data_IF_059298651894
#
_entry.id   IF_059298651894
#
_cell.length_a   1.000
_cell.length_b   1.000
_cell.length_c   1.000
_cell.angle_alpha   90.00
_cell.angle_beta   90.00
_cell.angle_gamma   90.00
#
_symmetry.space_group_name_H-M   'P 1'
#
loop_
_entity.id
_entity.type
_entity.pdbx_description
1 polymer ?
#
# COMPACT_ATOMS: atom_id res chain seq x y z
N UNK A 1 55.58 74.79 -1.21
CA UNK A 1 54.82 76.03 -2.06
C UNK A 1 53.41 75.33 -1.93
N UNK A 2 52.50 76.27 -0.33
CA UNK A 2 51.75 77.28 -0.85
C UNK A 2 50.49 76.80 -1.77
N UNK A 3 49.58 77.07 -1.53
CA UNK A 3 48.49 77.76 -0.44
C UNK A 3 47.41 76.93 -0.65
N UNK A 4 46.35 77.11 0.68
CA UNK A 4 45.54 77.93 1.18
C UNK A 4 44.07 77.63 0.96
N UNK A 5 43.07 77.61 1.91
CA UNK A 5 41.52 78.38 2.20
C UNK A 5 40.75 78.20 1.07
N UNK A 6 39.36 77.79 1.64
CA UNK A 6 38.76 78.73 2.28
C UNK A 6 37.64 77.53 3.44
N UNK A 7 37.37 78.55 4.14
CA UNK A 7 35.89 77.90 5.05
C UNK A 7 34.46 78.20 4.31
N UNK A 8 33.12 77.12 4.55
CA UNK A 8 32.12 77.98 4.22
C UNK A 8 31.20 77.05 5.43
N UNK A 9 30.70 77.76 6.48
CA UNK A 9 29.51 77.39 7.03
C UNK A 9 28.25 77.30 6.49
N UNK A 10 27.57 76.28 7.10
CA UNK A 10 25.93 76.67 7.50
C UNK A 10 25.62 75.07 7.53
N UNK A 11 25.24 74.17 8.80
CA UNK A 11 23.50 74.66 9.18
C UNK A 11 22.91 73.57 9.14
N UNK A 12 22.48 72.75 10.23
CA UNK A 12 20.90 72.59 10.91
C UNK A 12 20.76 71.19 10.35
N UNK A 13 20.59 69.98 11.22
CA UNK A 13 19.43 69.79 11.62
C UNK A 13 18.55 68.05 10.56
N UNK A 14 19.72 67.16 11.04
CA UNK A 14 18.41 66.10 10.34
C UNK A 14 18.89 64.70 11.19
N UNK A 15 17.89 64.45 11.82
CA UNK A 15 17.61 63.53 12.88
C UNK A 15 18.61 62.03 12.03
N UNK A 16 18.71 61.18 12.96
CA UNK A 16 19.52 59.77 12.71
C UNK A 16 18.34 58.45 12.52
N UNK A 17 17.81 58.71 11.04
CA UNK A 17 16.68 57.48 10.96
C UNK A 17 18.04 56.01 10.72
N UNK A 18 17.19 55.25 11.97
CA UNK A 18 17.37 54.15 12.16
C UNK A 18 17.01 52.90 11.20
N UNK A 19 18.46 53.02 10.32
CA UNK A 19 18.88 51.88 8.92
C UNK A 19 18.60 50.45 10.19
N UNK A 20 17.74 50.07 10.19
CA UNK A 20 17.95 48.20 10.83
C UNK A 20 18.57 47.81 9.35
N UNK A 21 19.33 47.41 9.68
CA UNK A 21 20.57 46.47 8.87
C UNK A 21 19.81 45.28 8.37
N UNK A 22 19.68 44.88 7.31
CA UNK A 22 19.34 43.81 6.18
C UNK A 22 19.41 42.41 6.80
N UNK A 23 20.63 42.61 7.70
CA UNK A 23 21.15 41.09 8.58
C UNK A 23 20.07 40.96 9.83
N UNK A 24 18.89 42.17 10.04
CA UNK A 24 17.99 41.47 11.59
C UNK A 24 17.19 40.95 10.72
N UNK A 25 16.33 41.08 9.27
CA UNK A 25 15.85 40.48 8.68
C UNK A 25 15.64 38.86 8.09
N UNK A 26 16.89 38.86 8.53
CA UNK A 26 17.27 37.17 8.34
C UNK A 26 16.68 35.91 9.31
N UNK A 27 16.60 36.60 10.64
CA UNK A 27 16.60 35.65 11.47
C UNK A 27 14.88 35.77 11.67
N UNK A 28 14.20 36.26 11.40
CA UNK A 28 12.91 35.96 11.61
C UNK A 28 12.36 34.21 11.41
N UNK A 29 12.95 33.64 12.08
CA UNK A 29 11.73 31.81 11.86
C UNK A 29 10.41 32.36 11.77
N UNK A 30 9.83 32.02 10.54
CA UNK A 30 9.07 31.72 9.90
C UNK A 30 8.13 30.38 10.98
N UNK A 31 7.70 30.50 11.75
CA UNK A 31 6.75 29.25 12.68
C UNK A 31 6.55 28.45 11.14
N UNK A 32 7.07 27.47 10.94
CA UNK A 32 6.81 26.24 10.73
C UNK A 32 4.87 26.22 10.54
N UNK A 33 4.12 26.34 9.67
CA UNK A 33 2.80 26.13 9.75
C UNK A 33 2.51 24.77 9.76
N UNK A 34 2.03 23.96 10.86
CA UNK A 34 1.70 22.95 10.81
C UNK A 34 0.90 22.71 9.87
N UNK A 35 1.47 21.61 9.16
CA UNK A 35 0.60 21.37 7.58
C UNK A 35 -0.49 20.21 7.59
N UNK A 36 -1.41 20.51 7.67
CA UNK A 36 -2.62 20.05 8.05
C UNK A 36 -2.50 18.85 7.03
N UNK A 37 -2.18 17.46 7.50
CA UNK A 37 -2.20 16.69 6.03
C UNK A 37 -3.84 15.94 6.09
N UNK A 38 -3.98 17.04 4.65
CA UNK A 38 -5.75 17.26 3.91
C UNK A 38 -5.49 15.67 3.01
N UNK A 39 -5.70 14.97 3.62
CA UNK A 39 -5.96 13.25 2.72
C UNK A 39 -6.47 13.36 1.02
N UNK A 40 -5.48 13.72 0.34
CA UNK A 40 -6.14 14.22 -1.25
C UNK A 40 -7.55 13.11 -1.11
N UNK A 41 -8.84 13.80 -2.02
CA UNK A 41 -9.63 13.08 -2.14
C UNK A 41 -9.26 12.64 -3.41
N UNK A 42 -8.62 11.57 -3.73
CA UNK A 42 -8.24 11.16 -5.21
C UNK A 42 -9.58 10.12 -4.94
N UNK A 43 -10.45 9.79 -6.35
CA UNK A 43 -11.72 9.27 -6.22
C UNK A 43 -10.92 7.81 -6.06
N UNK A 44 -9.23 7.37 -6.51
CA UNK A 44 -9.42 5.80 -6.47
C UNK A 44 -9.55 5.54 -4.76
N UNK A 45 -8.77 6.44 -3.84
CA UNK A 45 -9.06 5.83 -2.61
C UNK A 45 -10.47 5.65 -1.39
N UNK A 46 -11.43 6.86 -2.09
CA UNK A 46 -12.50 6.97 -1.72
C UNK A 46 -13.05 5.39 -2.48
N UNK A 47 -12.88 5.00 -3.59
CA UNK A 47 -14.12 3.98 -4.05
C UNK A 47 -13.06 3.46 -3.30
N UNK A 48 -11.40 2.70 -3.56
CA UNK A 48 -11.19 1.78 -2.57
C UNK A 48 -11.49 1.58 -1.44
N UNK A 49 -11.64 2.61 -0.03
CA UNK A 49 -12.23 2.74 1.39
C UNK A 49 -13.18 1.92 1.08
N UNK A 50 -14.63 2.51 0.17
CA UNK A 50 -15.83 1.90 0.31
C UNK A 50 -15.43 0.61 -0.31
N UNK A 51 -14.97 0.54 -0.85
CA UNK A 51 -15.32 -1.38 -1.40
C UNK A 51 -14.48 -2.31 -0.38
N UNK A 52 -13.12 -2.14 0.59
CA UNK A 52 -12.65 -2.49 1.29
C UNK A 52 -13.68 -2.48 3.19
N UNK A 53 -14.07 -1.32 2.97
CA UNK A 53 -15.35 -0.77 4.08
C UNK A 53 -16.87 -2.11 3.60
N UNK A 54 -17.20 -2.00 2.57
CA UNK A 54 -17.94 -3.43 2.67
C UNK A 54 -17.50 -4.46 3.04
N UNK A 55 -16.34 -5.26 2.26
CA UNK A 55 -15.85 -6.39 2.52
C UNK A 55 -15.62 -6.44 4.31
N UNK A 56 -15.11 -5.86 4.78
CA UNK A 56 -14.90 -5.60 6.00
C UNK A 56 -16.21 -5.78 6.55
N UNK A 57 -17.31 -4.66 6.44
CA UNK A 57 -18.49 -5.13 6.92
C UNK A 57 -19.58 -6.57 6.89
N UNK A 58 -19.19 -7.02 5.63
CA UNK A 58 -19.12 -8.24 4.83
C UNK A 58 -18.90 -9.33 6.17
N UNK A 59 -17.73 -9.42 6.09
CA UNK A 59 -16.67 -10.54 6.68
C UNK A 59 -17.45 -10.33 8.15
N UNK A 60 -17.94 -9.13 9.05
CA UNK A 60 -18.02 -9.02 10.39
C UNK A 60 -19.67 -9.38 10.86
N UNK A 61 -20.19 -8.88 9.80
CA UNK A 61 -21.85 -8.92 9.76
C UNK A 61 -22.63 -10.67 9.29
N UNK A 62 -21.92 -10.97 8.00
CA UNK A 62 -22.04 -11.90 7.13
C UNK A 62 -22.17 -13.46 7.82
N UNK A 63 -21.36 -13.80 9.01
CA UNK A 63 -21.94 -14.77 9.96
C UNK A 63 -23.04 -14.68 10.56
N UNK A 64 -23.68 -13.46 11.23
CA UNK A 64 -25.09 -13.47 11.40
C UNK A 64 -25.95 -13.40 10.87
N UNK A 65 -25.70 -12.63 9.16
CA UNK A 65 -27.18 -12.81 8.34
C UNK A 65 -27.37 -13.80 7.46
N UNK A 66 -26.15 -14.89 7.44
CA UNK A 66 -26.17 -16.50 6.58
C UNK A 66 -27.41 -17.11 7.18
N UNK A 67 -28.57 -16.92 6.00
CA UNK A 67 -29.76 -17.75 6.24
C UNK A 67 -29.67 -19.01 6.83
N UNK A 68 -28.59 -19.66 6.80
CA UNK A 68 -28.17 -21.18 6.51
C UNK A 68 -26.40 -21.30 7.10
N UNK A 69 -26.51 -22.53 7.84
CA UNK A 69 -25.58 -23.01 8.41
C UNK A 69 -24.22 -23.30 7.14
N UNK A 70 -23.05 -23.01 6.82
CA UNK A 70 -22.58 -22.79 5.31
C UNK A 70 -22.31 -24.54 5.18
N UNK A 71 -22.18 -25.44 6.47
CA UNK A 71 -21.80 -27.10 5.98
C UNK A 71 -23.50 -27.94 5.99
N UNK A 72 -24.44 -27.30 6.18
CA UNK A 72 -25.98 -27.74 6.34
C UNK A 72 -26.49 -28.25 4.93
N UNK A 73 -26.99 -29.60 5.07
CA UNK A 73 -27.48 -29.82 3.59
C UNK A 73 -29.02 -29.45 3.64
N UNK A 74 -29.46 -28.35 2.81
CA UNK A 74 -30.47 -27.59 2.96
C UNK A 74 -31.41 -27.89 2.19
N UNK A 75 -31.40 -28.71 1.06
CA UNK A 75 -32.08 -29.49 -0.01
C UNK A 75 -32.19 -31.03 0.02
N UNK A 76 -33.09 -31.60 -0.84
CA UNK A 76 -33.08 -33.14 -0.72
C UNK A 76 -33.52 -33.90 -2.19
N UNK A 77 -32.80 -32.60 -2.64
CA UNK A 77 -32.78 -33.09 -4.04
C UNK A 77 -31.25 -34.16 -5.17
N UNK A 78 -31.18 -35.33 -4.43
CA UNK A 78 -30.33 -36.25 -4.43
C UNK A 78 -28.71 -36.02 -4.84
N UNK A 79 -28.31 -34.54 -4.49
CA UNK A 79 -26.91 -34.34 -4.91
C UNK A 79 -27.03 -33.15 -6.08
N UNK A 80 -27.88 -32.77 -6.91
CA UNK A 80 -27.84 -32.11 -7.84
C UNK A 80 -28.14 -30.83 -7.40
N UNK A 81 -27.27 -29.62 -7.65
CA UNK A 81 -26.65 -28.41 -7.33
C UNK A 81 -28.03 -27.47 -8.28
N UNK A 82 -29.01 -27.12 -7.54
CA UNK A 82 -30.23 -25.88 -7.62
C UNK A 82 -29.20 -24.56 -8.19
N UNK A 83 -30.16 -24.13 -9.21
CA UNK A 83 -29.95 -23.15 -9.85
C UNK A 83 -30.66 -22.14 -8.78
N UNK A 84 -30.01 -20.49 -8.29
CA UNK A 84 -30.41 -19.16 -7.85
C UNK A 84 -31.95 -19.28 -7.68
N UNK A 85 -32.76 -19.03 -6.31
CA UNK A 85 -34.01 -19.10 -6.21
C UNK A 85 -34.30 -18.08 -5.19
N UNK A 86 -35.62 -17.97 -4.98
CA UNK A 86 -36.16 -17.00 -3.44
C UNK A 86 -35.42 -17.86 -2.42
N UNK A 87 -35.78 -19.58 -1.86
CA UNK A 87 -34.86 -19.68 -0.92
C UNK A 87 -33.23 -19.85 -0.87
N UNK A 88 -32.71 -20.11 -2.35
CA UNK A 88 -31.65 -20.19 -2.06
C UNK A 88 -30.97 -19.36 -3.06
N UNK A 89 -30.87 -17.38 -2.48
CA UNK A 89 -30.40 -16.35 -3.12
C UNK A 89 -29.24 -16.88 -4.14
N UNK A 90 -28.26 -17.67 -4.07
CA UNK A 90 -27.16 -18.03 -4.69
C UNK A 90 -26.73 -19.21 -4.88
N UNK A 91 -28.14 -20.14 -5.16
CA UNK A 91 -28.31 -21.75 -5.63
C UNK A 91 -27.59 -22.46 -4.38
N UNK A 92 -27.23 -23.57 -4.76
CA UNK A 92 -27.06 -24.57 -3.99
C UNK A 92 -25.32 -25.00 -4.47
N UNK A 93 -24.99 -26.00 -3.87
CA UNK A 93 -24.04 -26.77 -4.19
C UNK A 93 -23.60 -28.23 -4.36
N UNK A 94 -22.98 -28.70 -4.86
CA UNK A 94 -23.59 -30.46 -5.02
C UNK A 94 -24.39 -31.33 -3.71
N UNK A 95 -23.28 -30.60 -2.29
CA UNK A 95 -23.89 -31.14 -1.19
C UNK A 95 -25.41 -30.65 -0.71
N UNK A 96 -25.24 -29.92 -1.74
CA UNK A 96 -26.69 -29.03 -1.24
C UNK A 96 -26.95 -28.32 -0.10
N UNK A 97 -25.87 -27.64 -0.03
CA UNK A 97 -24.94 -26.52 0.81
C UNK A 97 -25.28 -24.89 0.07
N UNK A 98 -26.01 -24.13 1.12
CA UNK A 98 -26.31 -22.76 0.17
C UNK A 98 -24.83 -21.92 0.29
N UNK A 99 -24.87 -21.47 -1.08
CA UNK A 99 -23.50 -21.08 -1.73
C UNK A 99 -23.29 -19.55 -1.36
N UNK A 100 -24.98 -18.40 -0.57
CA UNK A 100 -24.83 -17.27 -0.34
C UNK A 100 -24.49 -17.11 1.30
N UNK A 101 -25.06 -18.41 1.67
CA UNK A 101 -24.11 -18.62 3.39
C UNK A 101 -22.75 -18.91 3.12
N UNK A 102 -22.03 -20.07 2.42
CA UNK A 102 -20.80 -19.74 2.59
C UNK A 102 -20.13 -19.28 1.80
N UNK A 103 -20.77 -18.19 1.28
CA UNK A 103 -19.71 -16.85 0.30
C UNK A 103 -19.98 -15.96 1.62
N UNK A 104 -20.90 -15.25 2.59
CA UNK A 104 -21.02 -15.05 3.55
C UNK A 104 -20.07 -15.28 4.83
N UNK A 105 -19.99 -16.44 5.34
CA UNK A 105 -18.69 -16.92 6.36
C UNK A 105 -17.47 -17.17 5.71
N UNK A 106 -17.20 -17.26 4.57
CA UNK A 106 -15.56 -17.59 4.06
C UNK A 106 -15.32 -15.68 4.19
N UNK A 107 -15.73 -14.87 3.55
CA UNK A 107 -15.14 -13.78 4.16
C UNK A 107 -14.66 -13.18 5.19
N UNK A 108 -14.92 -13.75 5.89
CA UNK A 108 -14.32 -13.59 7.49
C UNK A 108 -13.06 -14.35 7.55
N UNK A 109 -12.57 -15.70 7.08
CA UNK A 109 -11.43 -15.97 7.33
C UNK A 109 -10.41 -15.46 6.33
N UNK A 110 -10.91 -14.95 5.12
CA UNK A 110 -9.81 -14.51 4.41
C UNK A 110 -9.74 -13.04 4.49
N UNK A 111 -10.28 -12.73 5.05
CA UNK A 111 -9.92 -11.20 5.59
C UNK A 111 -9.01 -11.22 7.16
N UNK A 112 -9.25 -11.75 7.62
CA UNK A 112 -8.75 -12.46 9.19
C UNK A 112 -7.44 -13.24 8.14
N UNK A 113 -6.98 -13.80 7.63
CA UNK A 113 -5.44 -14.20 7.05
C UNK A 113 -4.81 -13.35 6.66
N UNK A 114 -5.75 -12.53 5.26
CA UNK A 114 -4.78 -11.85 4.60
C UNK A 114 -4.37 -10.23 5.86
N UNK A 115 -5.16 -9.78 6.47
CA UNK A 115 -4.78 -8.95 7.61
C UNK A 115 -3.63 -9.17 8.27
N UNK A 116 -3.63 -10.73 8.95
CA UNK A 116 -2.91 -10.89 9.83
C UNK A 116 -1.58 -11.12 8.90
N UNK A 117 -1.56 -12.07 8.37
CA UNK A 117 -0.22 -12.13 7.14
C UNK A 117 0.57 -11.33 6.67
N UNK A 118 -0.07 -9.81 6.28
CA UNK A 118 0.25 -8.44 5.67
C UNK A 118 0.86 -7.88 6.94
N UNK A 119 -0.05 -7.91 7.88
CA UNK A 119 0.56 -6.90 8.95
C UNK A 119 2.20 -7.37 9.58
N UNK A 120 1.88 -9.39 9.78
CA UNK A 120 3.16 -9.88 10.25
C UNK A 120 4.60 -9.27 9.58
N UNK A 121 4.36 -10.05 7.90
CA UNK A 121 5.07 -9.64 7.00
C UNK A 121 5.65 -8.39 6.94
N UNK A 122 4.63 -6.88 6.97
CA UNK A 122 5.15 -5.36 6.96
C UNK A 122 5.90 -5.56 8.48
N UNK A 123 5.58 -5.81 9.41
CA UNK A 123 6.77 -5.72 10.60
C UNK A 123 8.10 -6.02 10.43
N UNK A 124 8.37 -7.43 9.84
CA UNK A 124 9.19 -8.25 9.30
C UNK A 124 10.23 -7.51 8.63
N UNK A 125 9.39 -6.85 7.41
CA UNK A 125 10.09 -5.92 6.43
C UNK A 125 10.53 -4.63 7.33
N UNK A 126 9.77 -3.99 7.87
CA UNK A 126 10.11 -2.42 8.68
C UNK A 126 11.80 -3.19 9.38
N UNK A 127 11.77 -4.00 10.49
CA UNK A 127 12.55 -4.66 11.32
C UNK A 127 13.68 -5.23 10.70
N UNK A 128 13.76 -5.57 9.34
CA UNK A 128 15.04 -6.47 8.31
C UNK A 128 15.31 -5.19 7.55
N UNK A 129 14.44 -4.89 6.65
CA UNK A 129 15.00 -4.05 5.77
C UNK A 129 15.29 -2.54 6.31
N UNK A 130 14.54 -1.92 7.47
CA UNK A 130 15.52 -0.43 7.68
C UNK A 130 16.35 -1.01 8.44
N UNK A 131 16.98 -1.95 9.19
CA UNK A 131 17.92 -2.18 10.12
C UNK A 131 19.25 -2.86 9.50
N UNK A 132 19.12 -3.11 7.90
CA UNK A 132 20.09 -3.51 7.14
C UNK A 132 20.26 -2.52 6.26
N UNK A 133 19.22 -1.50 5.71
CA UNK A 133 19.34 -0.03 4.91
C UNK A 133 20.45 0.62 6.26
N UNK A 134 19.93 0.81 7.54
CA UNK A 134 20.80 1.74 8.64
C UNK A 134 22.49 1.42 8.67
N UNK A 135 22.29 -0.29 9.07
CA UNK A 135 23.30 -0.39 9.79
C UNK A 135 24.41 -0.71 8.23
N UNK A 136 25.18 -0.50 8.75
CA UNK A 136 26.31 -0.95 6.95
C UNK A 136 27.13 -2.24 7.61
N UNK A 137 27.92 -2.87 6.07
CA UNK A 137 28.62 -3.91 6.82
C UNK A 137 27.89 -5.47 7.26
N UNK A 138 28.42 -6.25 7.32
CA UNK A 138 28.15 -7.59 8.10
C UNK A 138 26.16 -8.13 8.29
N UNK A 139 26.20 -6.99 9.04
CA UNK A 139 24.28 -7.10 9.16
C UNK A 139 23.69 -6.34 7.84
N UNK A 140 24.21 -5.59 7.02
CA UNK A 140 23.35 -5.39 5.89
C UNK A 140 23.76 -6.65 4.84
N UNK A 141 24.92 -7.42 4.96
CA UNK A 141 25.18 -8.40 4.10
C UNK A 141 24.37 -9.75 4.35
N UNK A 142 23.94 -9.87 5.16
CA UNK A 142 23.42 -10.91 6.10
C UNK A 142 22.16 -11.17 5.85
N UNK A 143 21.51 -9.78 6.31
CA UNK A 143 20.14 -9.14 6.25
C UNK A 143 19.61 -9.29 4.79
N UNK A 144 20.55 -8.80 4.03
CA UNK A 144 20.31 -9.10 2.40
C UNK A 144 20.64 -10.34 1.78
N UNK A 145 21.41 -10.73 2.41
CA UNK A 145 21.17 -12.21 1.89
C UNK A 145 19.82 -13.35 2.45
N UNK A 146 19.68 -12.87 3.38
CA UNK A 146 18.41 -13.51 3.37
C UNK A 146 16.90 -13.28 3.16
N UNK A 147 16.93 -11.81 2.76
CA UNK A 147 15.85 -11.23 2.18
C UNK A 147 15.89 -11.95 0.31
N UNK A 148 17.54 -12.32 -0.05
CA UNK A 148 17.47 -12.34 -1.13
C UNK A 148 17.03 -13.69 -1.61
N UNK A 149 17.22 -15.09 -0.51
CA UNK A 149 17.26 -15.93 -0.10
C UNK A 149 15.65 -16.44 -0.56
N UNK A 150 14.65 -15.72 -0.01
CA UNK A 150 13.28 -15.97 0.10
C UNK A 150 12.84 -14.96 -1.07
N UNK A 151 13.24 -14.53 -1.41
CA UNK A 151 13.18 -13.39 -2.98
C UNK A 151 13.06 -14.64 -4.20
N UNK A 152 14.53 -15.82 -4.17
CA UNK A 152 14.82 -16.69 -5.19
C UNK A 152 13.74 -17.83 -5.14
N UNK A 153 13.52 -17.97 -4.13
CA UNK A 153 12.12 -19.51 -3.67
C UNK A 153 10.96 -19.27 -4.43
N UNK A 154 10.33 -19.54 -5.17
CA UNK A 154 9.08 -19.46 -5.64
C UNK A 154 7.61 -19.88 -4.33
N UNK A 155 7.30 -19.20 -4.06
CA UNK A 155 6.55 -18.85 -2.74
C UNK A 155 5.14 -20.07 -3.07
N UNK A 156 4.67 -20.25 -4.04
CA UNK A 156 3.87 -21.57 -3.54
C UNK A 156 4.28 -23.01 -3.76
N UNK A 157 5.48 -23.12 -4.16
CA UNK A 157 5.71 -24.53 -4.07
C UNK A 157 6.43 -24.77 -2.63
N UNK A 158 7.28 -23.67 -2.33
CA UNK A 158 7.81 -23.69 -0.45
C UNK A 158 6.48 -24.20 0.39
N UNK A 159 5.12 -23.05 -0.06
CA UNK A 159 4.04 -23.18 0.84
C UNK A 159 3.20 -24.59 0.79
N UNK A 160 3.81 -24.99 -0.29
CA UNK A 160 3.03 -26.49 -0.63
C UNK A 160 3.64 -27.83 0.65
N UNK A 161 5.51 -27.34 0.37
CA UNK A 161 6.20 -28.57 0.85
C UNK A 161 5.81 -28.26 2.71
N UNK A 162 5.79 -26.91 2.48
CA UNK A 162 5.34 -26.46 4.61
C UNK A 162 4.05 -27.22 5.19
N UNK A 163 2.71 -26.79 3.81
CA UNK A 163 2.10 -27.61 4.50
C UNK A 163 1.69 -29.34 4.79
N UNK A 164 2.63 -29.69 3.82
CA UNK A 164 2.77 -31.06 3.38
C UNK A 164 3.26 -31.59 4.37
N UNK A 165 3.96 -30.87 5.44
CA UNK A 165 4.50 -31.50 6.74
C UNK A 165 3.81 -31.17 8.06
N UNK A 166 2.61 -30.53 7.87
CA UNK A 166 1.61 -29.68 8.71
C UNK A 166 0.38 -31.02 9.01
N UNK A 167 0.23 -31.28 10.42
CA UNK A 167 -0.52 -32.00 11.41
C UNK A 167 -1.70 -31.18 10.36
N UNK A 168 -3.21 -32.13 9.83
CA UNK A 168 -4.22 -32.15 9.18
C UNK A 168 -4.75 -30.58 9.70
N UNK A 169 -4.54 -30.47 11.15
CA UNK A 169 -5.63 -29.72 11.89
C UNK A 169 -4.86 -28.38 11.38
N UNK A 170 -3.40 -28.55 11.00
CA UNK A 170 -2.89 -26.58 10.92
C UNK A 170 -3.44 -26.24 9.65
N UNK A 171 -4.22 -27.03 8.74
CA UNK A 171 -4.80 -26.53 7.36
C UNK A 171 -6.30 -25.57 7.97
N UNK A 172 -6.96 -25.69 8.67
CA UNK A 172 -7.75 -25.39 9.90
C UNK A 172 -7.37 -24.01 10.81
N UNK A 173 -6.23 -23.58 10.96
CA UNK A 173 -6.01 -22.76 11.70
C UNK A 173 -5.95 -21.24 10.78
N UNK A 174 -6.54 -20.36 10.67
CA UNK A 174 -6.45 -19.25 10.06
C UNK A 174 -5.12 -18.25 10.82
N UNK A 175 -4.85 -18.64 11.93
CA UNK A 175 -3.50 -17.81 12.57
C UNK A 175 -2.17 -18.41 11.84
N UNK A 176 -2.24 -19.63 12.25
CA UNK A 176 -1.04 -20.15 11.25
C UNK A 176 -0.54 -20.35 9.92
N UNK A 177 -2.05 -20.40 9.37
CA UNK A 177 -2.17 -20.30 7.10
C UNK A 177 -0.96 -18.40 7.67
N UNK A 178 -1.88 -17.68 8.21
CA UNK A 178 -1.56 -16.12 8.37
C UNK A 178 0.08 -16.28 8.28
N UNK A 179 0.73 -16.98 9.48
CA UNK A 179 1.85 -16.70 9.97
C UNK A 179 3.00 -17.46 8.83
N UNK A 180 2.11 -18.30 7.78
CA UNK A 180 3.09 -18.89 7.06
C UNK A 180 3.24 -18.22 5.62
N UNK A 181 2.31 -17.71 5.18
CA UNK A 181 2.06 -16.98 4.48
C UNK A 181 2.81 -15.84 4.39
N UNK A 182 2.74 -15.15 6.15
CA UNK A 182 3.77 -13.89 6.21
C UNK A 182 5.55 -14.13 5.97
N UNK A 183 5.82 -15.31 5.93
CA UNK A 183 7.26 -16.13 6.33
C UNK A 183 7.84 -15.79 4.52
N UNK A 184 6.73 -15.60 3.82
CA UNK A 184 7.32 -15.91 2.19
C UNK A 184 7.04 -14.24 1.91
N UNK A 185 6.21 -13.42 2.14
CA UNK A 185 5.68 -11.91 1.71
C UNK A 185 6.46 -11.06 2.88
N UNK A 186 7.21 -11.54 3.38
CA UNK A 186 7.91 -9.95 3.84
C UNK A 186 9.15 -9.54 2.92
N UNK A 187 9.83 -10.40 2.43
CA UNK A 187 11.23 -10.16 1.40
C UNK A 187 11.57 -9.19 0.62
N UNK A 188 10.28 -9.01 -0.38
CA UNK A 188 10.34 -7.81 -1.22
C UNK A 188 9.40 -6.30 -0.52
N UNK A 189 8.78 -6.51 0.52
CA UNK A 189 9.38 -5.29 1.11
C UNK A 189 10.10 -4.81 2.39
N UNK A 190 11.16 -5.55 2.64
CA UNK A 190 12.26 -5.72 3.63
C UNK A 190 13.43 -4.98 2.52
N UNK A 191 13.41 -5.06 1.12
CA UNK A 191 13.97 -4.85 -0.38
C UNK A 191 13.60 -3.82 -0.34
N UNK A 192 12.42 -3.38 -0.77
CA UNK A 192 11.87 -1.70 -0.94
C UNK A 192 12.48 -0.86 -0.12
N UNK A 193 12.50 -1.15 1.79
CA UNK A 193 12.71 -0.30 2.88
C UNK A 193 14.31 -0.20 2.96
N UNK A 194 14.88 -1.04 2.47
CA UNK A 194 16.22 -0.98 2.34
C UNK A 194 16.57 -0.16 1.91
N UNK A 195 16.32 0.15 0.44
CA UNK A 195 16.38 0.65 -0.58
C UNK A 195 16.24 2.41 -0.34
N UNK A 196 14.97 2.48 0.44
CA UNK A 196 14.72 3.62 0.53
C UNK A 196 15.34 4.10 2.09
N UNK A 197 15.86 3.45 3.30
CA UNK A 197 16.57 3.62 4.73
C UNK A 197 18.03 4.11 3.72
N UNK A 198 18.50 3.50 2.79
CA UNK A 198 19.83 3.66 2.60
C UNK A 198 19.98 5.36 2.04
N UNK A 199 18.58 5.88 1.37
CA UNK A 199 19.10 6.86 0.72
C UNK A 199 18.26 8.09 1.88
N UNK A 200 17.99 7.72 2.75
CA UNK A 200 17.61 8.62 3.62
C UNK A 200 18.61 8.69 5.04
N UNK A 201 19.48 7.31 5.54
CA UNK A 201 20.92 7.81 6.48
C UNK A 201 21.65 8.79 6.45
N UNK A 202 22.24 9.24 4.91
CA UNK A 202 22.96 9.89 4.40
C UNK A 202 22.44 11.50 4.53
N UNK A 203 21.05 11.96 5.01
CA UNK A 203 20.60 13.23 5.33
C UNK A 203 21.02 13.93 6.45
N UNK A 204 21.23 15.10 6.39
CA UNK A 204 21.56 16.16 7.43
C UNK A 204 21.25 15.85 8.31
N UNK A 205 19.77 15.79 8.77
CA UNK A 205 19.33 15.24 10.07
C UNK A 205 19.67 14.55 11.01
N UNK A 206 20.04 13.53 9.74
CA UNK A 206 20.30 11.83 10.55
C UNK A 206 22.00 12.50 10.78
N UNK A 207 22.65 13.04 10.87
CA UNK A 207 24.05 13.43 10.94
C UNK A 207 24.04 14.16 11.52
N UNK A 208 23.49 14.88 12.12
CA UNK A 208 23.26 16.00 13.26
C UNK A 208 23.05 15.33 14.17
N UNK A 209 22.02 13.93 14.15
CA UNK A 209 21.55 13.36 15.21
C UNK A 209 22.84 12.44 15.96
N UNK A 210 23.46 11.96 14.72
CA UNK A 210 25.00 11.33 15.29
C UNK A 210 25.94 11.66 15.96
N UNK A 211 25.96 13.45 15.48
CA UNK A 211 26.46 14.28 15.62
C UNK A 211 26.53 14.13 17.77
N UNK A 212 25.04 15.03 17.86
CA UNK A 212 24.87 14.94 19.21
C UNK A 212 24.62 13.86 19.82
N UNK A 213 25.14 12.51 19.36
CA UNK A 213 25.63 11.52 20.08
C UNK A 213 24.29 10.34 20.02
N UNK A 214 23.06 10.75 19.91
CA UNK A 214 21.88 9.50 19.65
C UNK A 214 22.53 8.04 19.26
N UNK A 215 21.63 7.47 19.95
CA UNK A 215 21.70 6.01 19.58
C UNK A 215 20.83 5.49 18.72
N UNK A 216 21.73 4.31 18.00
CA UNK A 216 21.21 3.92 16.76
C UNK A 216 19.72 3.78 16.52
N UNK A 217 19.16 2.89 17.62
CA UNK A 217 18.00 2.41 17.27
C UNK A 217 16.74 3.52 17.73
N UNK A 218 17.28 4.62 18.12
CA UNK A 218 16.83 5.94 18.53
C UNK A 218 16.25 6.91 16.88
N UNK A 219 17.81 7.01 16.57
CA UNK A 219 17.76 7.51 15.03
C UNK A 219 16.48 6.79 14.03
N UNK A 220 16.68 5.27 14.12
CA UNK A 220 15.86 4.68 13.40
C UNK A 220 14.52 4.87 13.54
N UNK A 221 14.11 4.90 14.89
CA UNK A 221 12.49 5.15 15.24
C UNK A 221 12.15 6.97 15.31
N UNK A 222 13.08 7.78 15.45
CA UNK A 222 12.03 9.17 15.75
C UNK A 222 12.76 9.84 14.39
N UNK A 223 14.17 9.38 13.35
CA UNK A 223 14.12 10.08 12.60
C UNK A 223 14.24 9.59 11.26
N UNK A 224 13.98 8.38 11.13
CA UNK A 224 13.63 7.04 9.51
C UNK A 224 12.54 6.90 9.51
N UNK A 225 11.52 6.26 10.72
CA UNK A 225 11.13 5.27 10.32
C UNK A 225 10.06 6.28 10.26
N UNK A 226 9.44 7.47 10.80
CA UNK A 226 8.59 8.68 10.39
C UNK A 226 8.34 8.70 8.86
N UNK A 227 9.31 8.70 8.57
CA UNK A 227 9.64 9.26 7.23
C UNK A 227 9.91 8.38 5.91
N UNK A 228 9.57 6.45 6.39
CA UNK A 228 9.14 5.85 6.06
C UNK A 228 7.68 5.33 6.04
N UNK A 229 6.81 5.81 7.34
CA UNK A 229 5.67 5.75 7.48
C UNK A 229 4.39 5.74 5.72
N UNK A 230 4.68 6.35 5.20
CA UNK A 230 4.01 6.11 3.56
C UNK A 230 4.29 5.26 2.80
N UNK A 231 5.72 4.70 3.09
CA UNK A 231 5.73 3.86 2.07
C UNK A 231 5.83 2.43 2.65
N UNK A 232 5.87 2.24 4.00
CA UNK A 232 5.17 1.07 4.80
C UNK A 232 3.95 0.70 4.83
N UNK A 233 2.99 2.01 4.74
CA UNK A 233 1.77 1.46 4.46
C UNK A 233 1.49 1.21 3.15
N UNK A 234 1.91 1.82 2.10
CA UNK A 234 1.85 0.81 0.47
C UNK A 234 2.50 -0.04 0.48
N UNK A 235 3.52 -0.32 1.26
CA UNK A 235 4.05 -2.14 1.34
C UNK A 235 3.51 -3.22 2.09
N UNK A 236 2.36 -2.69 3.22
CA UNK A 236 1.47 -3.14 3.79
C UNK A 236 0.02 -3.65 3.10
N UNK A 237 -0.35 -2.75 1.83
CA UNK A 237 -1.29 -2.77 1.20
C UNK A 237 -1.11 -4.34 0.41
N UNK A 238 0.11 -3.59 -0.43
CA UNK A 238 0.62 -4.46 -1.47
C UNK A 238 1.15 -5.88 -1.12
N UNK A 239 1.64 -5.85 0.60
CA UNK A 239 1.53 -7.61 1.29
C UNK A 239 0.21 -8.04 1.66
N UNK A 240 -1.29 -7.17 2.08
CA UNK A 240 -2.34 -7.92 2.03
C UNK A 240 -2.86 -8.63 0.78
N UNK A 241 -2.53 -7.65 -0.37
CA UNK A 241 -3.24 -8.27 -1.95
C UNK A 241 -2.53 -9.15 -1.61
N UNK A 242 -1.08 -9.68 -1.71
CA UNK A 242 -0.36 -10.59 -1.86
C UNK A 242 -0.87 -12.31 -1.20
N UNK A 243 -1.08 -11.85 0.08
CA UNK A 243 -2.15 -12.67 1.14
C UNK A 243 -3.39 -12.92 0.99
N UNK A 244 -4.15 -12.26 0.15
CA UNK A 244 -5.19 -12.51 -0.24
C UNK A 244 -5.16 -13.50 -1.89
N UNK A 245 -4.45 -13.24 -2.76
CA UNK A 245 -3.65 -13.96 -3.71
C UNK A 245 -3.16 -15.94 -3.52
N UNK A 246 -2.22 -15.64 -2.58
CA UNK A 246 -1.71 -16.68 -1.80
C UNK A 246 -2.69 -17.72 -1.41
N UNK A 247 -3.63 -16.96 -0.09
CA UNK A 247 -4.21 -17.76 0.59
C UNK A 247 -5.15 -18.22 -0.15
N UNK A 248 -6.03 -17.59 -1.59
CA UNK A 248 -6.90 -17.72 -2.33
C UNK A 248 -6.32 -19.49 -3.02
N UNK A 249 -5.31 -19.08 -3.89
CA UNK A 249 -4.09 -20.31 -4.62
C UNK A 249 -4.41 -21.42 -3.89
N UNK A 250 -3.34 -21.22 -2.36
CA UNK A 250 -3.40 -22.57 -1.29
C UNK A 250 -4.89 -23.25 -0.78
N UNK A 251 -5.95 -22.38 -1.19
CA UNK A 251 -7.21 -23.23 -0.84
C UNK A 251 -7.66 -23.62 -1.74
N UNK A 252 -7.71 -23.19 -3.28
CA UNK A 252 -7.54 -23.81 -4.24
C UNK A 252 -6.89 -24.89 -4.79
N UNK A 253 -5.85 -25.41 -4.14
CA UNK A 253 -5.14 -26.35 -4.31
C UNK A 253 -5.40 -27.21 -3.36
N UNK A 254 -6.22 -27.23 -2.56
CA UNK A 254 -6.50 -27.97 -0.91
C UNK A 254 -5.48 -28.26 -0.19
N UNK A 255 -4.91 -27.05 0.36
CA UNK A 255 -3.67 -27.19 0.75
C UNK A 255 -4.44 -26.50 2.29
N UNK A 256 -5.61 -25.85 2.23
CA UNK A 256 -6.33 -25.42 3.29
C UNK A 256 -6.99 -26.06 3.32
N UNK A 257 -7.89 -27.01 4.98
CA UNK A 257 -8.37 -28.13 5.03
C UNK A 257 -9.91 -27.39 4.21
N UNK A 258 -10.66 -28.02 3.22
CA UNK A 258 -11.49 -28.34 2.49
C UNK A 258 -13.03 -28.34 3.23
N UNK A 259 -13.21 -28.17 4.89
CA UNK A 259 -13.83 -28.17 5.11
C UNK A 259 -13.99 -26.67 6.42
N UNK A 260 -12.94 -26.19 6.11
CA UNK A 260 -12.89 -24.64 6.65
C UNK A 260 -13.32 -23.63 5.10
N UNK A 261 -14.89 -22.86 5.85
CA UNK A 261 -15.19 -22.11 4.75
C UNK A 261 -14.56 -20.49 4.63
N UNK A 262 -13.96 -20.58 3.12
CA UNK A 262 -13.48 -19.51 2.29
C UNK A 262 -13.80 -19.52 1.10
N UNK A 263 -13.51 -18.47 0.37
CA UNK A 263 -13.80 -18.23 -0.91
C UNK A 263 -13.10 -19.08 -1.49
N UNK A 264 -11.75 -19.36 -1.57
CA UNK A 264 -10.71 -20.25 -1.99
C UNK A 264 -11.36 -21.80 -1.98
N UNK A 265 -11.67 -22.20 -0.35
CA UNK A 265 -12.43 -23.41 -0.50
C UNK A 265 -13.70 -23.68 -1.11
N UNK A 266 -14.45 -22.84 -1.39
CA UNK A 266 -15.46 -22.86 -2.15
C UNK A 266 -15.12 -22.91 -3.96
N UNK A 267 -13.78 -22.10 -4.00
CA UNK A 267 -13.69 -22.67 -5.35
C UNK A 267 -13.06 -23.99 -5.60
N UNK A 268 -12.40 -24.41 -4.80
CA UNK A 268 -11.85 -25.60 -4.72
C UNK A 268 -12.88 -27.01 -4.95
N UNK A 269 -14.24 -26.62 -3.59
CA UNK A 269 -15.02 -28.21 -4.29
C UNK A 269 -16.22 -27.47 -5.78
N UNK A 270 -16.17 -26.29 -6.21
CA UNK A 270 -16.49 -25.92 -7.52
C UNK A 270 -15.96 -27.00 -8.33
N UNK A 271 -14.78 -26.18 -8.64
CA UNK A 271 -13.63 -27.39 -9.27
C UNK A 271 -13.83 -28.87 -9.29
N UNK A 272 -13.53 -29.62 -7.99
CA UNK A 272 -13.68 -30.78 -7.95
C UNK A 272 -14.98 -31.50 -7.91
N UNK A 273 -16.07 -30.78 -8.37
CA UNK A 273 -17.53 -30.93 -8.95
C UNK A 273 -17.54 -30.84 -10.24
N UNK A 274 -16.57 -30.09 -10.71
CA UNK A 274 -16.69 -29.55 -12.32
C UNK A 274 -18.09 -28.94 -12.47
N UNK A 275 -18.17 -27.69 -11.91
CA UNK A 275 -18.89 -27.13 -11.66
C UNK A 275 -19.07 -26.59 -12.82
N UNK A 276 -17.77 -25.84 -13.12
CA UNK A 276 -17.68 -25.19 -14.58
C UNK A 276 -18.14 -25.67 -16.02
N UNK A 277 -17.97 -26.99 -15.81
CA UNK A 277 -18.68 -27.96 -17.43
C UNK A 277 -19.47 -28.29 -16.97
N UNK A 278 -20.50 -28.35 -15.59
CA UNK A 278 -21.42 -28.48 -15.29
C UNK A 278 -22.50 -27.51 -15.96
N UNK A 279 -21.71 -26.13 -15.99
CA UNK A 279 -22.74 -25.23 -16.17
C UNK A 279 -23.47 -24.54 -14.81
N UNK A 280 -22.53 -24.52 -13.87
CA UNK A 280 -23.11 -24.15 -12.77
C UNK A 280 -22.04 -23.00 -12.11
N UNK A 281 -23.04 -21.88 -12.88
CA UNK A 281 -22.06 -20.77 -12.57
C UNK A 281 -22.06 -19.86 -11.26
N UNK A 282 -23.50 -20.07 -10.28
CA UNK A 282 -23.42 -19.55 -9.62
C UNK A 282 -22.51 -19.86 -8.28
N UNK A 283 -22.21 -21.27 -8.14
CA UNK A 283 -21.29 -22.05 -7.45
C UNK A 283 -19.63 -21.22 -7.55
N UNK A 284 -19.51 -21.05 -8.80
CA UNK A 284 -17.76 -20.15 -9.16
C UNK A 284 -17.67 -18.73 -9.30
N UNK A 285 -17.95 -18.32 -9.69
CA UNK A 285 -18.61 -17.37 -10.29
C UNK A 285 -18.38 -16.05 -9.03
N UNK A 286 -19.54 -16.12 -7.95
CA UNK A 286 -19.79 -15.24 -6.71
C UNK A 286 -18.52 -15.43 -6.11
N UNK A 287 -17.60 -15.99 -5.07
CA UNK A 287 -16.75 -16.14 -4.62
C UNK A 287 -15.54 -16.00 -5.84
N UNK A 288 -14.84 -16.06 -6.70
CA UNK A 288 -14.42 -15.71 -7.52
C UNK A 288 -14.18 -13.75 -7.87
N UNK A 289 -15.92 -13.62 -8.07
CA UNK A 289 -15.40 -11.82 -7.99
C UNK A 289 -15.42 -11.57 -6.53
N UNK A 290 -16.02 -12.16 -5.85
CA UNK A 290 -15.76 -11.67 -4.48
C UNK A 290 -14.06 -11.60 -4.18
N UNK A 291 -13.18 -12.22 -4.12
CA UNK A 291 -11.76 -12.41 -4.78
C UNK A 291 -11.61 -11.34 -5.24
N UNK A 292 -11.44 -10.92 -6.84
CA UNK A 292 -11.07 -10.29 -7.67
C UNK A 292 -11.62 -8.63 -7.07
N UNK A 293 -12.80 -8.32 -6.55
CA UNK A 293 -13.28 -6.74 -6.26
C UNK A 293 -12.52 -6.72 -5.10
N UNK A 294 -12.26 -7.73 -3.90
CA UNK A 294 -11.27 -7.34 -2.81
C UNK A 294 -9.98 -6.98 -3.27
N UNK A 295 -9.47 -7.42 -4.35
CA UNK A 295 -8.01 -7.72 -4.70
C UNK A 295 -7.95 -5.91 -5.63
N UNK A 296 -9.36 -5.96 -6.19
CA UNK A 296 -9.23 -4.67 -6.88
C UNK A 296 -9.49 -3.45 -5.98
N UNK A 297 -10.20 -3.60 -4.57
CA UNK A 297 -10.35 -2.33 -3.60
C UNK A 297 -9.14 -2.33 -3.17
N UNK A 298 -7.75 -3.62 -2.66
CA UNK A 298 -6.70 -3.18 -2.07
C UNK A 298 -5.67 -2.45 -3.11
N UNK A 299 -5.94 -3.15 -4.35
CA UNK A 299 -5.14 -1.82 -5.59
C UNK A 299 -5.40 -1.02 -5.94
N UNK A 300 -6.42 -0.43 -5.60
CA UNK A 300 -7.18 1.07 -5.69
C UNK A 300 -6.24 2.00 -4.26
N UNK A 301 -6.50 1.30 -3.32
CA UNK A 301 -5.79 1.71 -2.31
C UNK A 301 -4.48 1.72 -2.36
N UNK A 302 -3.65 0.80 -2.93
CA UNK A 302 -2.64 1.02 -2.98
C UNK A 302 -1.83 2.27 -4.22
N UNK A 303 -2.90 2.56 -5.22
CA UNK A 303 -2.05 3.29 -6.36
C UNK A 303 -3.27 4.51 -5.63
N UNK A 304 -3.63 4.83 -4.75
CA UNK A 304 -4.07 6.15 -4.19
C UNK A 304 -3.06 6.55 -3.23
N UNK A 305 -2.29 5.57 -2.26
CA UNK A 305 -1.29 5.73 -1.17
C UNK A 305 0.13 6.23 -1.76
N UNK A 306 0.23 5.64 -3.16
CA UNK A 306 1.30 5.87 -3.99
C UNK A 306 1.76 7.28 -4.38
N UNK A 307 0.37 7.43 -5.07
CA UNK A 307 -0.40 8.97 -5.69
C UNK A 307 -0.27 9.58 -4.28
N UNK A 308 0.00 9.49 -3.27
CA UNK A 308 -0.08 10.46 -1.97
C UNK A 308 1.58 10.65 -1.81
N UNK A 309 2.13 9.78 -1.88
CA UNK A 309 3.48 9.61 -1.60
C UNK A 309 4.57 10.24 -2.72
N UNK A 310 4.10 10.06 -4.00
CA UNK A 310 4.72 10.73 -4.93
C UNK A 310 3.95 11.69 -5.62
N UNK A 311 3.88 13.00 -5.39
CA UNK A 311 3.42 14.37 -6.04
C UNK A 311 3.52 14.88 -7.35
N UNK A 312 4.74 13.96 -7.81
CA UNK A 312 4.94 14.36 -9.36
C UNK A 312 3.86 13.72 -10.89
N UNK A 313 3.63 12.22 -9.68
CA UNK A 313 2.33 11.75 -10.54
C UNK A 313 1.00 12.22 -10.63
N UNK A 314 1.17 12.70 -9.16
CA UNK A 314 -0.49 14.37 -9.45
C UNK A 314 -0.45 15.27 -10.26
N UNK A 315 1.22 15.91 -10.47
CA UNK A 315 1.43 16.98 -11.40
C UNK A 315 1.60 16.50 -12.87
N UNK A 316 1.26 15.30 -13.35
CA UNK A 316 0.92 14.90 -14.54
C UNK A 316 -0.15 14.55 -14.94
N UNK A 317 -1.14 14.16 -14.04
CA UNK A 317 -2.61 14.37 -14.39
C UNK A 317 -2.93 15.97 -14.41
N UNK A 318 -2.40 17.22 -13.74
CA UNK A 318 -2.47 17.86 -13.68
C UNK A 318 -1.97 18.66 -15.36
N UNK A 319 -0.45 18.00 -15.89
CA UNK A 319 -0.39 18.65 -17.35
C UNK A 319 -1.27 18.13 -18.42
N UNK A 320 -2.00 16.65 -18.01
CA UNK A 320 -2.80 16.12 -19.16
C UNK A 320 -4.09 17.40 -19.15
N UNK A 321 -5.08 17.39 -18.23
CA UNK A 321 -5.67 18.67 -18.16
C UNK A 321 -5.15 20.29 -18.59
N UNK A 322 -4.34 20.51 -18.38
CA UNK A 322 -3.65 21.34 -19.21
C UNK A 322 -3.46 21.39 -20.54
N UNK A 323 -3.00 20.54 -20.74
CA UNK A 323 -2.64 20.06 -22.63
C UNK A 323 -4.14 20.35 -23.10
N UNK A 324 -5.20 19.12 -22.61
CA UNK A 324 -6.35 19.75 -23.24
C UNK A 324 -6.97 20.61 -23.30
N UNK A 325 -6.70 21.87 -21.93
CA UNK A 325 -7.13 23.03 -22.38
C UNK A 325 -6.16 23.92 -23.14
N UNK A 326 -5.00 23.53 -23.67
CA UNK A 326 -4.16 24.43 -24.61
C UNK A 326 -4.80 23.81 -25.90
N UNK A 327 -5.33 22.54 -26.24
CA UNK A 327 -5.56 21.84 -27.13
C UNK A 327 -7.25 22.71 -27.75
N UNK A 328 -7.96 23.02 -26.88
CA UNK A 328 -9.14 23.70 -27.16
C UNK A 328 -9.22 24.56 -27.55
N UNK A 329 -8.03 25.64 -27.58
CA UNK A 329 -7.42 27.05 -27.57
C UNK A 329 -8.14 28.09 -26.72
N UNK A 330 -8.27 27.71 -25.48
CA UNK A 330 -8.62 28.38 -24.29
C UNK A 330 -7.61 28.64 -23.84
N UNK A 331 -6.42 28.97 -23.80
CA UNK A 331 -5.24 29.72 -22.99
C UNK A 331 -4.30 29.79 -24.74
N UNK A 332 -3.71 31.08 -24.25
CA UNK A 332 -2.83 31.28 -25.62
C UNK A 332 -1.92 31.17 -25.53
N UNK A 333 -0.93 30.29 -26.75
CA UNK A 333 -0.35 29.20 -26.78
C UNK A 333 1.33 30.54 -26.56
N UNK A 334 1.91 29.92 -25.42
CA UNK A 334 3.00 30.85 -24.96
C UNK A 334 3.82 29.49 -24.22
N UNK A 335 4.14 28.55 -25.06
CA UNK A 335 4.62 27.34 -24.54
C UNK A 335 5.55 26.82 -25.76
N UNK A 336 6.96 27.36 -25.69
CA UNK A 336 8.14 26.79 -26.09
C UNK A 336 8.55 25.01 -25.71
N UNK A 337 8.34 24.09 -26.32
CA UNK A 337 8.75 22.99 -25.65
C UNK A 337 10.17 22.83 -25.62
N UNK A 338 11.40 22.50 -24.82
CA UNK A 338 12.20 22.57 -24.89
C UNK A 338 13.32 23.51 -23.75
N UNK A 339 12.79 24.64 -23.92
CA UNK A 339 13.47 25.80 -22.97
C UNK A 339 13.26 25.38 -21.41
N UNK A 340 14.33 24.90 -20.28
CA UNK A 340 14.33 24.72 -19.07
C UNK A 340 14.41 26.39 -18.56
N UNK A 341 13.65 26.74 -17.50
CA UNK A 341 13.38 27.90 -16.88
C UNK A 341 14.41 29.11 -16.77
N UNK A 342 15.84 28.81 -17.05
CA UNK A 342 16.78 28.82 -17.05
C UNK A 342 17.48 30.12 -18.23
N UNK A 343 16.88 29.59 -19.49
CA UNK A 343 17.63 30.18 -20.38
C UNK A 343 16.40 31.07 -21.15
N UNK A 344 16.12 32.73 -20.83
CA UNK A 344 15.83 33.83 -21.02
C UNK A 344 16.36 33.88 -22.46
N UNK A 345 15.67 33.77 -23.84
CA UNK A 345 16.46 34.31 -24.83
C UNK A 345 16.04 35.82 -24.83
N UNK A 346 16.96 36.61 -24.49
CA UNK A 346 16.98 38.41 -24.99
C UNK A 346 16.63 38.19 -26.29
N UNK A 347 15.08 39.55 -25.83
CA UNK A 347 14.53 39.93 -27.62
C UNK A 347 15.74 40.51 -28.17
N UNK A 348 16.29 39.68 -29.19
CA UNK A 348 17.41 40.43 -30.34
C UNK A 348 17.86 39.09 -30.79
N UNK A 349 18.03 37.97 -30.11
CA UNK A 349 18.87 36.64 -30.45
C UNK A 349 17.69 35.85 -31.22
N UNK A 350 16.89 36.19 -31.92
CA UNK A 350 16.04 35.21 -33.22
C UNK A 350 16.88 35.07 -34.28
N UNK A 351 17.35 33.78 -34.99
CA UNK A 351 18.20 33.47 -36.51
C UNK A 351 17.08 34.07 -37.44
#
# INVERSE_FOLDING_TARGET
MSTTTDLGTGGAGGTPGSTGSPEAAALAVVPGRARSVRFPKSPKIIIGLVMLGFFLLFAIVGPWIAPYSPGASVSTTNGVPQPPSAAHLLGTTQLQQDVFSQLLVGGRSMLLVAFLAGAIATVLSVVIGVTAGFLSGLTDDLLSMLANFFLVLPALPLLIVIFGFLPSSGGSNDVLIGLIIAITGWAFGARVLRAQTLSLRNRDYVDSARLAGERNWRIIGYEILPNLLPIVASSFLFTVLYAVGTYTAMAFLGLVNPQHWSWGTMLFWAQSANAEISGYWWWYLPPGLAVAFLGTALALLNFGVDEFINPRLRAAGLTRKRVKKYATGEVPRRFTIGLTPVVELREGERP
#
